data_IF_012469897850
#
_entry.id   IF_012469897850
#
_cell.length_a   1.000
_cell.length_b   1.000
_cell.length_c   1.000
_cell.angle_alpha   90.00
_cell.angle_beta   90.00
_cell.angle_gamma   90.00
#
_symmetry.space_group_name_H-M   'P 1'
#
loop_
_entity.id
_entity.type
_entity.pdbx_description
1 polymer ?
#
# COMPACT_ATOMS: atom_id res chain seq x y z
N UNK A 1 -17.81 -22.59 3.16
CA UNK A 1 -16.26 -22.04 3.27
C UNK A 1 -16.51 -21.24 4.76
N UNK A 2 -15.61 -21.69 5.58
CA UNK A 2 -15.42 -20.88 6.58
C UNK A 2 -14.17 -21.74 7.39
N UNK A 3 -12.73 -21.19 6.70
CA UNK A 3 -11.56 -21.29 7.12
C UNK A 3 -10.71 -19.76 7.53
N UNK A 4 -11.48 -18.55 7.28
CA UNK A 4 -10.92 -17.32 7.36
C UNK A 4 -11.95 -16.73 8.54
N UNK A 5 -11.52 -16.61 10.00
CA UNK A 5 -12.08 -15.51 11.05
C UNK A 5 -11.78 -14.55 10.60
N UNK A 6 -12.66 -13.87 10.84
CA UNK A 6 -11.93 -12.34 10.30
C UNK A 6 -12.42 -11.50 12.01
N UNK A 7 -11.83 -11.00 12.53
CA UNK A 7 -11.85 -9.72 13.67
C UNK A 7 -11.95 -8.62 12.63
N UNK A 8 -13.03 -8.03 12.44
CA UNK A 8 -13.55 -7.03 11.33
C UNK A 8 -12.64 -5.68 12.31
N UNK A 9 -12.93 -5.85 13.36
CA UNK A 9 -12.26 -4.26 14.52
C UNK A 9 -10.73 -4.40 14.21
N UNK A 10 -10.35 -5.30 14.81
CA UNK A 10 -8.85 -6.07 14.42
C UNK A 10 -8.11 -5.78 13.51
N UNK A 11 -8.86 -6.38 12.54
CA UNK A 11 -8.41 -6.77 10.76
C UNK A 11 -8.24 -5.02 10.20
N UNK A 12 -9.04 -4.36 10.54
CA UNK A 12 -9.24 -3.35 10.07
C UNK A 12 -8.20 -2.31 10.31
N UNK A 13 -7.98 -2.42 11.59
CA UNK A 13 -6.98 -1.32 12.54
C UNK A 13 -5.41 -1.90 11.63
N UNK A 14 -5.21 -3.61 11.67
CA UNK A 14 -3.87 -4.37 11.13
C UNK A 14 -3.90 -3.26 9.45
N UNK A 15 -4.98 -3.64 8.92
CA UNK A 15 -4.95 -3.05 7.52
C UNK A 15 -4.72 -1.53 7.59
N UNK A 16 -5.23 -1.03 7.92
CA UNK A 16 -4.94 0.72 8.50
C UNK A 16 -3.63 0.57 8.40
N UNK A 17 -2.60 0.38 9.75
CA UNK A 17 -1.57 0.64 9.72
C UNK A 17 -0.59 0.06 8.67
N UNK A 18 -0.93 -1.23 7.99
CA UNK A 18 -0.16 -1.54 6.93
C UNK A 18 -0.35 -0.60 5.62
N UNK A 19 -1.65 0.38 5.33
CA UNK A 19 -1.66 1.22 4.69
C UNK A 19 -1.07 2.50 4.75
N UNK A 20 -1.05 2.99 5.73
CA UNK A 20 -0.16 4.34 6.55
C UNK A 20 1.41 3.51 6.05
N UNK A 21 1.68 2.68 6.42
CA UNK A 21 3.39 1.55 6.33
C UNK A 21 3.55 1.55 4.74
N UNK A 22 2.97 1.35 3.80
CA UNK A 22 2.97 1.43 2.44
C UNK A 22 3.27 3.62 2.27
N UNK A 23 2.69 3.41 2.32
CA UNK A 23 2.27 5.33 2.46
C UNK A 23 3.03 6.12 2.85
N UNK A 24 4.28 5.74 3.75
CA UNK A 24 4.78 6.30 4.45
C UNK A 24 6.26 5.61 3.65
N UNK A 25 6.49 4.53 3.63
CA UNK A 25 7.58 4.11 2.62
C UNK A 25 7.52 4.28 0.79
N UNK A 26 5.99 4.91 0.56
CA UNK A 26 6.57 5.19 -1.13
C UNK A 26 6.96 6.95 -0.59
N UNK A 27 6.53 7.16 -0.12
CA UNK A 27 7.20 9.24 0.48
C UNK A 27 8.46 8.80 0.74
N UNK A 28 8.95 7.97 1.59
CA UNK A 28 10.56 8.07 1.57
C UNK A 28 11.13 7.39 0.00
N UNK A 29 10.35 6.83 -0.25
CA UNK A 29 11.18 6.50 -2.06
C UNK A 29 11.06 7.72 -2.90
N UNK A 30 10.17 8.18 -2.96
CA UNK A 30 10.33 9.50 -3.54
C UNK A 30 10.75 10.55 -3.13
N UNK A 31 11.43 11.13 -1.59
CA UNK A 31 12.80 11.24 -1.33
C UNK A 31 13.63 11.00 -1.75
N UNK A 32 13.86 9.41 -2.28
CA UNK A 32 15.24 9.35 -2.26
C UNK A 32 15.50 8.86 -3.98
N UNK A 33 15.54 10.24 -4.59
CA UNK A 33 15.71 10.49 -6.45
C UNK A 33 17.12 9.89 -6.28
N UNK A 34 17.63 8.65 -7.62
CA UNK A 34 18.84 7.97 -7.60
C UNK A 34 19.86 9.13 -8.28
N UNK A 35 21.07 9.53 -7.79
CA UNK A 35 21.95 10.54 -8.69
C UNK A 35 23.35 10.04 -8.33
N UNK A 36 23.56 9.26 -9.36
CA UNK A 36 25.37 8.64 -10.16
C UNK A 36 26.22 10.02 -10.55
N UNK A 37 26.75 10.41 -10.37
CA UNK A 37 27.33 11.96 -10.35
C UNK A 37 28.64 11.27 -11.67
N UNK A 38 28.87 11.77 -13.05
CA UNK A 38 29.35 11.19 -13.91
C UNK A 38 31.01 11.09 -13.85
N UNK A 39 31.75 11.47 -12.90
CA UNK A 39 32.95 11.02 -12.17
C UNK A 39 33.31 10.13 -11.27
N UNK A 40 31.93 9.36 -10.53
CA UNK A 40 32.33 8.13 -10.18
C UNK A 40 32.40 7.23 -10.75
N UNK A 41 31.92 7.12 -12.40
CA UNK A 41 32.46 6.12 -13.47
C UNK A 41 33.94 6.31 -13.73
N UNK A 42 35.20 7.12 -13.17
CA UNK A 42 36.24 7.22 -13.48
C UNK A 42 35.85 8.20 -14.35
N UNK A 43 37.77 8.54 -14.96
CA UNK A 43 38.20 9.24 -16.30
C UNK A 43 37.51 8.29 -17.67
N UNK A 44 36.92 9.07 -18.51
CA UNK A 44 36.54 8.35 -19.66
C UNK A 44 35.27 7.73 -19.81
N UNK A 45 34.93 7.08 -18.81
CA UNK A 45 33.47 6.72 -18.49
C UNK A 45 32.41 7.18 -18.74
N UNK A 46 32.34 9.03 -18.54
CA UNK A 46 31.15 9.52 -18.80
C UNK A 46 29.72 9.00 -19.66
N UNK A 47 30.13 8.39 -20.74
CA UNK A 47 28.86 7.38 -20.94
C UNK A 47 28.37 6.26 -20.57
N UNK A 48 29.27 5.87 -19.93
CA UNK A 48 28.64 4.49 -18.91
C UNK A 48 28.24 5.26 -17.53
N UNK A 49 28.39 6.58 -16.74
CA UNK A 49 28.01 7.16 -15.83
C UNK A 49 26.54 7.09 -16.41
N UNK A 50 26.25 7.95 -17.44
CA UNK A 50 25.10 8.21 -18.07
C UNK A 50 24.20 6.51 -18.08
N UNK A 51 24.29 6.21 -18.61
CA UNK A 51 24.12 4.55 -18.58
C UNK A 51 23.62 4.43 -17.15
N UNK A 52 24.36 4.05 -16.26
CA UNK A 52 23.76 3.94 -14.95
C UNK A 52 23.22 4.71 -14.35
N UNK A 53 23.36 6.07 -14.78
CA UNK A 53 21.88 6.83 -14.11
C UNK A 53 20.92 6.55 -14.54
N UNK A 54 20.79 6.37 -16.09
CA UNK A 54 19.07 5.85 -16.63
C UNK A 54 18.83 4.70 -16.15
N UNK A 55 19.59 3.40 -15.55
CA UNK A 55 19.34 2.42 -15.19
C UNK A 55 18.92 2.79 -14.14
N UNK A 56 19.64 3.09 -12.71
CA UNK A 56 18.93 3.47 -11.70
C UNK A 56 17.53 4.24 -11.72
N UNK A 57 17.43 5.37 -12.95
CA UNK A 57 16.08 5.93 -12.67
C UNK A 57 14.86 4.92 -13.03
N UNK A 58 15.26 4.38 -13.74
CA UNK A 58 14.32 3.32 -14.50
C UNK A 58 13.69 2.52 -12.95
N UNK A 59 14.69 1.74 -12.26
CA UNK A 59 14.49 1.09 -11.10
C UNK A 59 13.65 1.33 -10.60
N UNK A 60 13.99 3.49 -10.21
CA UNK A 60 13.13 3.87 -9.44
C UNK A 60 11.75 4.19 -9.72
N UNK A 61 11.73 4.58 -11.07
CA UNK A 61 10.53 4.62 -11.63
C UNK A 61 9.34 3.47 -11.29
N UNK A 62 10.38 2.41 -11.75
CA UNK A 62 8.92 1.21 -11.57
C UNK A 62 9.04 0.33 -9.69
N UNK A 63 9.79 1.12 -9.38
CA UNK A 63 9.79 0.92 -7.76
C UNK A 63 8.32 1.95 -7.46
N UNK A 64 8.03 3.32 -7.87
CA UNK A 64 6.95 4.25 -7.74
C UNK A 64 5.89 3.44 -7.90
N UNK A 65 5.77 2.71 -9.50
CA UNK A 65 4.41 1.96 -9.66
C UNK A 65 4.16 1.32 -8.95
N UNK A 66 5.30 0.45 -8.22
CA UNK A 66 4.72 -0.80 -7.44
C UNK A 66 4.12 -0.52 -5.91
N UNK A 67 4.74 0.96 -5.19
CA UNK A 67 4.35 1.55 -4.30
C UNK A 67 2.84 2.52 -4.49
N UNK A 68 2.84 2.63 -5.78
CA UNK A 68 1.56 3.06 -6.22
C UNK A 68 0.13 2.14 -5.77
N UNK A 69 0.49 1.25 -6.93
CA UNK A 69 -0.22 -0.13 -6.82
C UNK A 69 -0.67 -0.28 -5.25
N UNK A 70 0.49 -0.59 -4.50
CA UNK A 70 0.35 -1.02 -3.05
C UNK A 70 -0.44 -0.51 -2.52
N UNK A 71 -0.19 0.74 -2.68
CA UNK A 71 -1.27 1.91 -1.85
C UNK A 71 -2.99 1.58 -2.41
N UNK A 72 -2.77 1.38 -3.93
CA UNK A 72 -4.16 1.26 -4.16
C UNK A 72 -4.66 -0.04 -3.90
N UNK A 73 -4.39 -0.72 -3.02
CA UNK A 73 -4.54 -2.57 -3.36
C UNK A 73 -4.91 -2.29 -1.46
N UNK A 74 -4.42 -1.68 -0.85
CA UNK A 74 -4.47 -1.52 1.07
C UNK A 74 -5.44 -0.36 0.76
N UNK A 75 -6.17 0.48 0.27
CA UNK A 75 -7.14 1.14 -0.11
C UNK A 75 -8.26 0.77 -0.04
N UNK A 76 -8.20 -0.84 -1.33
CA UNK A 76 -9.08 -1.09 -1.61
C UNK A 76 -9.48 -2.28 -0.59
N UNK A 77 -8.95 -2.80 0.05
CA UNK A 77 -9.02 -3.84 1.35
C UNK A 77 -9.52 -2.75 2.67
N UNK A 78 -8.82 -1.83 2.60
CA UNK A 78 -9.81 -0.86 3.88
C UNK A 78 -11.14 -0.72 3.64
N UNK A 79 -11.67 -0.45 2.23
CA UNK A 79 -12.91 0.14 1.82
C UNK A 79 -13.65 -1.57 1.80
N UNK A 80 -13.12 -2.64 1.36
CA UNK A 80 -13.72 -3.87 1.96
C UNK A 80 -14.45 -4.15 3.23
N UNK A 81 -13.30 -3.98 3.89
CA UNK A 81 -13.27 -4.61 5.47
C UNK A 81 -14.88 -3.62 6.24
N UNK A 82 -14.53 -1.93 5.70
CA UNK A 82 -15.54 -1.19 6.13
C UNK A 82 -16.71 -1.52 6.14
N UNK A 83 -17.21 -1.31 4.34
CA UNK A 83 -18.11 -2.25 3.99
C UNK A 83 -19.11 -3.18 4.61
N UNK A 84 -18.34 -4.46 4.79
CA UNK A 84 -17.93 -5.90 5.67
C UNK A 84 -18.63 -5.50 7.15
N UNK A 85 -17.80 -4.48 7.94
CA UNK A 85 -18.19 -4.08 9.06
C UNK A 85 -19.81 -3.44 9.10
N UNK A 86 -19.99 -2.66 8.32
CA UNK A 86 -21.42 -1.80 8.03
C UNK A 86 -22.35 -2.74 8.07
N UNK A 87 -22.31 -3.78 6.90
CA UNK A 87 -23.36 -4.53 6.65
C UNK A 87 -23.41 -5.57 7.88
N UNK A 88 -22.52 -6.44 8.58
CA UNK A 88 -22.54 -6.68 9.85
C UNK A 88 -23.35 -6.23 10.99
N UNK A 89 -23.00 -4.70 11.12
CA UNK A 89 -23.34 -3.54 12.12
C UNK A 89 -25.01 -3.69 11.98
N UNK A 90 -25.36 -3.31 10.59
CA UNK A 90 -26.90 -3.12 9.92
C UNK A 90 -27.71 -4.83 10.19
N UNK A 91 -26.94 -6.12 9.87
CA UNK A 91 -27.79 -7.11 10.24
C UNK A 91 -27.70 -7.42 11.52
N UNK A 92 -27.14 -6.99 12.41
CA UNK A 92 -27.24 -7.33 13.91
C UNK A 92 -28.09 -6.56 15.01
N UNK A 93 -28.44 -5.19 14.11
CA UNK A 93 -29.31 -4.33 14.21
C UNK A 93 -31.04 -5.14 14.03
N UNK A 94 -30.89 -5.28 12.79
CA UNK A 94 -32.26 -5.86 12.60
C UNK A 94 -32.63 -7.20 13.36
N UNK A 95 -31.56 -8.02 13.46
CA UNK A 95 -32.07 -8.99 14.10
C UNK A 95 -32.16 -9.02 15.77
N UNK A 96 -31.63 -7.81 16.28
CA UNK A 96 -32.32 -7.58 17.50
C UNK A 96 -33.31 -6.49 18.07
N UNK A 97 -33.59 -5.78 16.74
CA UNK A 97 -35.09 -5.53 16.53
C UNK A 97 -35.94 -6.63 16.53
N UNK A 98 -35.86 -7.41 15.54
CA UNK A 98 -37.07 -9.02 15.69
C UNK A 98 -36.86 -9.58 17.21
N UNK A 99 -35.96 -9.76 18.03
CA UNK A 99 -35.64 -10.12 19.09
C UNK A 99 -36.77 -9.71 19.92
N UNK A 100 -36.89 -8.18 19.90
CA UNK A 100 -37.36 -7.51 21.09
C UNK A 100 -39.29 -7.66 20.54
N UNK A 101 -39.47 -8.31 19.37
CA UNK A 101 -41.23 -8.47 19.68
C UNK A 101 -41.64 -9.91 20.05
N UNK A 102 -41.00 -10.17 20.91
CA UNK A 102 -41.53 -11.47 21.54
C UNK A 102 -41.65 -11.67 22.85
#
# INVERSE_FOLDING_TARGET
MTDVFLDVGEDSRALQSVAEGVRASHTQHAALTPHFPPHAAGKAFAGHAARLQAAFMTVHERGALRFAHAESVAQAAVAQFTAVGAADDANAAQLRGVGGAL
#
